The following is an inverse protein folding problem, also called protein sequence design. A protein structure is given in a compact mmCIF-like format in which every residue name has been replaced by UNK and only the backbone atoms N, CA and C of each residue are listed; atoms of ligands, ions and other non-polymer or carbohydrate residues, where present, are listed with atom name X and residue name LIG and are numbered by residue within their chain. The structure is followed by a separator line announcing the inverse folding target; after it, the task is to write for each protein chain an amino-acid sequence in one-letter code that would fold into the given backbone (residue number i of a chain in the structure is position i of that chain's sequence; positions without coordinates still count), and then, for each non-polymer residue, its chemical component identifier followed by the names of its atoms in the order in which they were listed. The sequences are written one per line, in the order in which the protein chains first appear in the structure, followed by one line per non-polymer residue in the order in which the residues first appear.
data_IF_360165878270
#
_entry.id   IF_360165878270
#
_cell.length_a   1.000
_cell.length_b   1.000
_cell.length_c   1.000
_cell.angle_alpha   90.00
_cell.angle_beta   90.00
_cell.angle_gamma   90.00
#
_symmetry.space_group_name_H-M   'P 1'
#
loop_
_entity.id
_entity.type
_entity.pdbx_description
1 polymer ?
#
# COMPACT_ATOMS: atom_id res chain seq x y z
N UNK A 1 -6.27 -6.40 -7.61
CA UNK A 1 -6.40 -5.44 -6.80
C UNK A 1 -6.34 -6.02 -5.24
N UNK A 2 -7.67 -6.41 -4.97
CA UNK A 2 -7.63 -7.24 -3.86
C UNK A 2 -6.79 -8.14 -3.09
N UNK A 3 -6.12 -8.63 -4.01
CA UNK A 3 -4.94 -9.55 -3.44
C UNK A 3 -3.81 -8.83 -2.50
N UNK A 4 -3.43 -7.55 -3.50
CA UNK A 4 -3.11 -6.34 -2.90
C UNK A 4 -3.09 -6.32 -1.34
N UNK A 5 -4.05 -5.70 -1.34
CA UNK A 5 -4.94 -5.57 0.23
C UNK A 5 -4.54 -6.75 1.33
N UNK A 6 -4.83 -8.05 0.50
CA UNK A 6 -5.13 -9.07 1.63
C UNK A 6 -3.45 -9.02 2.20
N UNK A 7 -2.65 -9.47 1.03
CA UNK A 7 -0.89 -9.28 1.79
C UNK A 7 -0.40 -8.14 2.26
N UNK A 8 -0.92 -6.62 1.73
CA UNK A 8 -0.64 -6.02 2.94
C UNK A 8 -1.03 -5.90 4.19
N UNK A 9 -2.32 -6.55 4.70
CA UNK A 9 -2.90 -6.78 5.95
C UNK A 9 -2.66 -7.96 6.27
N UNK A 10 -1.68 -8.95 5.84
CA UNK A 10 -1.35 -10.24 5.88
C UNK A 10 0.25 -10.06 7.05
N UNK A 11 0.97 -9.01 6.05
CA UNK A 11 2.19 -8.66 6.45
C UNK A 11 2.61 -7.82 7.41
N UNK A 12 2.84 -7.88 8.74
CA UNK A 12 2.73 -6.57 9.62
C UNK A 12 4.41 -6.46 10.13
N UNK A 13 5.31 -5.34 9.75
CA UNK A 13 6.15 -4.79 10.43
C UNK A 13 7.45 -4.68 9.43
N UNK A 14 8.27 -4.23 9.76
CA UNK A 14 9.46 -3.46 9.13
C UNK A 14 10.14 -4.83 7.96
N UNK A 15 10.16 -5.76 8.39
CA UNK A 15 11.15 -6.82 7.55
C UNK A 15 9.99 -7.66 6.28
N UNK A 16 8.77 -6.64 6.30
CA UNK A 16 7.88 -7.54 5.17
C UNK A 16 7.79 -7.33 4.20
N UNK A 17 8.83 -6.75 3.59
CA UNK A 17 8.85 -6.45 2.11
C UNK A 17 9.61 -7.74 1.32
N UNK A 18 10.41 -8.05 1.60
CA UNK A 18 10.99 -9.71 1.39
C UNK A 18 9.98 -11.07 1.51
N UNK A 19 9.34 -11.08 2.51
CA UNK A 19 8.36 -11.46 2.29
C UNK A 19 7.24 -11.58 1.69
N UNK A 20 6.71 -10.71 1.19
CA UNK A 20 5.91 -10.07 0.41
C UNK A 20 5.63 -10.23 -1.06
N UNK A 21 7.41 -10.30 -1.24
CA UNK A 21 8.26 -10.81 -2.71
C UNK A 21 8.02 -11.61 -3.08
N UNK A 22 8.21 -12.84 -1.95
CA UNK A 22 8.61 -14.24 -1.89
C UNK A 22 7.24 -14.75 -1.81
N UNK A 23 6.43 -13.82 -1.18
CA UNK A 23 4.89 -14.60 -0.99
C UNK A 23 4.28 -14.58 -2.32
N UNK A 24 4.84 -13.32 -2.82
CA UNK A 24 3.91 -13.13 -4.26
C UNK A 24 4.48 -13.51 -5.63
N UNK A 25 5.86 -14.07 -5.47
CA UNK A 25 6.49 -14.52 -6.37
C UNK A 25 5.76 -15.93 -7.34
N UNK A 26 5.40 -16.69 -6.75
CA UNK A 26 4.68 -17.69 -7.27
C UNK A 26 2.78 -17.35 -7.59
N UNK A 27 2.89 -16.62 -7.34
CA UNK A 27 1.51 -16.55 -7.60
C UNK A 27 1.01 -15.64 -9.33
N UNK A 28 0.17 -16.22 -9.96
CA UNK A 28 -0.40 -15.26 -11.54
C UNK A 28 -0.78 -14.46 -10.85
N UNK A 29 0.09 -13.40 -11.77
CA UNK A 29 -0.20 -11.78 -11.75
C UNK A 29 0.62 -11.26 -9.93
N UNK A 30 1.55 -11.94 -9.69
CA UNK A 30 2.65 -11.89 -8.33
C UNK A 30 3.27 -10.42 -8.29
N UNK A 31 3.59 -10.18 -9.56
CA UNK A 31 4.23 -8.71 -9.71
C UNK A 31 3.48 -7.29 -9.03
N UNK A 32 1.90 -7.93 -10.09
CA UNK A 32 1.19 -6.80 -9.91
C UNK A 32 0.68 -6.46 -8.04
N UNK A 33 0.87 -7.76 -7.66
CA UNK A 33 -0.27 -7.82 -6.39
C UNK A 33 1.37 -7.78 -5.29
N UNK A 34 2.50 -7.92 -5.73
CA UNK A 34 3.51 -7.29 -4.85
C UNK A 34 3.66 -5.65 -4.56
N UNK A 35 3.36 -5.25 -5.90
CA UNK A 35 3.16 -3.55 -6.20
C UNK A 35 2.24 -2.93 -5.41
N UNK A 36 0.79 -3.62 -5.19
CA UNK A 36 0.58 -3.01 -4.60
C UNK A 36 0.24 -2.85 -2.96
N UNK A 37 1.11 -4.22 -2.48
CA UNK A 37 1.03 -4.53 -1.39
C UNK A 37 2.28 -3.83 -1.01
N UNK A 38 3.73 -4.09 -1.54
CA UNK A 38 4.48 -2.54 -0.84
C UNK A 38 4.48 -1.48 -1.23
N UNK A 39 3.61 -0.88 -1.99
CA UNK A 39 2.93 0.48 -1.83
C UNK A 39 2.34 1.18 -0.40
N UNK A 40 1.64 -0.44 0.21
CA UNK A 40 1.08 0.40 1.31
C UNK A 40 1.37 0.27 2.36
N UNK A 41 2.37 -1.21 2.28
CA UNK A 41 3.93 -1.30 3.32
C UNK A 41 4.79 0.25 3.46
N UNK A 42 5.28 0.40 2.28
CA UNK A 42 6.08 1.90 2.13
C UNK A 42 4.80 3.07 2.76
N UNK A 43 4.00 3.40 2.62
CA UNK A 43 3.13 4.16 2.93
C UNK A 43 2.62 4.57 4.48
N UNK A 44 2.46 2.62 4.72
CA UNK A 44 2.30 2.61 6.75
C UNK A 44 3.47 3.06 7.42
N UNK A 45 4.87 1.99 6.90
CA UNK A 45 5.80 2.46 8.09
C UNK A 45 7.27 3.51 7.18
N UNK A 46 6.92 4.19 6.03
CA UNK A 46 8.04 4.89 5.64
C UNK A 46 8.79 4.42 4.87
N UNK A 47 9.62 4.99 3.94
CA UNK A 47 10.99 4.74 3.04
C UNK A 47 11.71 3.41 3.74
N UNK A 48 12.29 3.40 4.89
CA UNK A 48 13.22 2.84 5.74
C UNK A 48 12.96 1.59 5.60
N UNK A 49 11.79 1.16 5.28
CA UNK A 49 11.27 -0.36 5.64
C UNK A 49 11.55 -1.15 4.21
N UNK A 50 11.87 -0.65 3.03
CA UNK A 50 11.87 -0.85 1.78
C UNK A 50 13.72 -1.56 1.96
N UNK A 51 13.96 -2.84 1.34
CA UNK A 51 15.30 -3.53 1.43
C UNK A 51 15.96 -2.75 0.39
N UNK A 52 17.41 -2.67 0.72
CA UNK A 52 18.36 -1.54 0.03
C UNK A 52 18.60 -2.44 -1.09
N UNK A 53 19.03 -3.24 -1.08
CA UNK A 53 18.89 -4.49 -2.24
C UNK A 53 18.03 -4.47 -2.97
N UNK A 54 16.75 -4.04 -2.75
CA UNK A 54 15.74 -3.54 -3.83
C UNK A 54 15.45 -2.67 -4.58
N UNK A 55 16.18 -1.58 -3.70
CA UNK A 55 16.12 0.06 -4.10
C UNK A 55 16.98 -0.25 -5.52
N UNK A 56 18.26 -0.12 -5.15
CA UNK A 56 20.00 -0.44 -5.74
C UNK A 56 19.12 -1.09 -6.97
N UNK A 57 18.12 -1.83 -7.26
CA UNK A 57 18.13 -2.65 -8.38
C UNK A 57 16.83 -1.63 -9.41
N UNK A 58 16.51 -0.85 -8.72
CA UNK A 58 15.68 -0.09 -9.99
C UNK A 58 16.17 1.33 -10.68
N UNK A 59 15.84 0.53 -11.68
CA UNK A 59 17.03 1.48 -13.07
C UNK A 59 16.14 2.98 -12.34
N UNK A 60 15.15 3.16 -12.36
CA UNK A 60 14.48 4.47 -12.16
C UNK A 60 13.99 4.76 -10.86
N UNK A 61 14.91 4.21 -9.58
CA UNK A 61 14.42 4.25 -8.05
C UNK A 61 14.60 6.00 -8.13
N UNK A 62 16.01 6.73 -8.34
CA UNK A 62 16.21 8.21 -8.09
C UNK A 62 14.38 9.23 -8.38
N UNK A 63 14.28 9.15 -9.82
CA UNK A 63 13.35 9.25 -10.52
C UNK A 63 12.02 9.40 -9.30
N UNK A 64 11.36 8.27 -9.41
CA UNK A 64 10.63 7.75 -8.39
C UNK A 64 10.45 8.31 -7.31
N UNK A 65 11.94 8.42 -6.16
CA UNK A 65 12.12 9.42 -4.82
C UNK A 65 11.83 10.77 -5.21
N UNK A 66 12.40 11.27 -6.75
CA UNK A 66 11.59 12.45 -7.07
C UNK A 66 10.36 12.78 -6.61
N UNK A 67 9.89 11.87 -7.77
CA UNK A 67 8.32 12.10 -8.17
C UNK A 67 7.84 11.66 -6.41
N UNK A 68 7.95 11.08 -5.47
CA UNK A 68 7.19 10.80 -4.56
C UNK A 68 7.42 12.52 -3.15
N UNK A 69 8.65 12.97 -3.48
CA UNK A 69 8.77 14.46 -2.54
C UNK A 69 7.79 15.43 -3.38
N UNK A 70 8.01 15.74 -5.09
CA UNK A 70 6.99 16.62 -5.38
C UNK A 70 5.42 16.12 -5.01
N UNK A 71 5.13 14.74 -5.53
CA UNK A 71 3.98 14.84 -4.98
C UNK A 71 3.52 14.88 -3.29
N UNK A 72 4.40 14.79 -2.68
CA UNK A 72 3.93 14.73 -0.89
C UNK A 72 4.27 16.25 -0.84
N UNK A 73 4.90 17.10 -1.58
CA UNK A 73 4.88 18.72 -1.64
C UNK A 73 3.92 19.68 -1.90
N UNK A 74 3.24 18.63 -3.05
CA UNK A 74 1.73 19.17 -3.92
C UNK A 74 0.29 18.38 -3.27
N UNK A 75 0.62 17.56 -2.86
CA UNK A 75 -0.60 16.38 -1.97
C UNK A 75 -0.59 16.91 -0.14
N UNK A 76 0.39 17.43 0.17
CA UNK A 76 0.26 18.17 1.59
C UNK A 76 -0.70 19.47 1.55
N UNK A 77 -2.08 18.86 2.01
CA UNK A 77 -3.41 19.76 2.37
C UNK A 77 -4.66 18.87 2.26
N UNK A 78 -5.56 18.86 3.65
CA UNK A 78 -5.31 18.64 4.93
C UNK A 78 -5.47 17.42 5.99
N UNK A 79 -5.37 17.94 7.38
CA UNK A 79 -5.52 16.43 7.82
C UNK A 79 -6.69 15.52 7.60
N UNK A 80 -6.58 14.83 7.20
CA UNK A 80 -7.87 13.33 7.07
C UNK A 80 -9.07 14.10 8.04
N UNK A 81 -10.08 14.57 7.81
CA UNK A 81 -11.40 14.61 8.37
C UNK A 81 -12.22 13.46 7.94
N UNK A 82 -12.97 12.71 9.14
CA UNK A 82 -13.68 12.09 8.92
C UNK A 82 -15.09 11.91 7.73
N UNK A 83 -15.44 11.19 6.94
CA UNK A 83 -16.06 11.28 5.81
C UNK A 83 -17.53 11.01 6.73
N UNK A 84 -18.10 11.69 7.00
CA UNK A 84 -19.78 11.87 7.39
C UNK A 84 -20.08 12.16 6.15
N UNK A 85 -20.48 11.48 5.02
CA UNK A 85 -20.67 11.55 3.73
C UNK A 85 -21.87 10.61 3.50
N UNK A 86 -23.17 10.81 3.78
CA UNK A 86 -24.14 10.31 3.39
C UNK A 86 -24.53 9.30 2.35
N UNK A 87 -23.89 10.45 1.18
CA UNK A 87 -23.54 9.64 -0.12
C UNK A 87 -22.85 8.60 -0.07
N UNK A 88 -21.51 8.43 0.53
CA UNK A 88 -20.82 7.33 0.53
C UNK A 88 -21.30 6.17 1.39
N UNK A 89 -22.05 6.04 2.28
CA UNK A 89 -22.94 5.00 3.34
C UNK A 89 -23.88 4.67 2.41
N UNK A 90 -24.63 5.37 1.14
CA UNK A 90 -25.60 4.91 0.40
C UNK A 90 -25.13 4.23 -0.19
N UNK A 91 -24.08 4.44 -0.99
CA UNK A 91 -22.93 3.34 -2.08
C UNK A 91 -22.76 2.29 -1.44
N UNK A 92 -21.70 2.03 0.00
CA UNK A 92 -21.31 0.60 -0.20
C UNK A 92 -22.14 1.14 1.93
N UNK A 93 -23.92 0.16 1.57
CA UNK A 93 -24.44 0.04 2.77
C UNK A 93 -23.54 -1.24 3.66
N UNK A 94 -23.56 -0.97 4.91
CA UNK A 94 -22.83 -1.98 5.76
C UNK A 94 -23.40 -2.49 5.86
N UNK A 95 -23.19 -3.94 5.61
CA UNK A 95 -23.65 -5.72 5.58
C UNK A 95 -24.40 -5.59 7.08
N UNK A 96 -25.66 -5.85 7.53
CA UNK A 96 -26.10 -5.70 8.70
C UNK A 96 -25.06 -6.92 9.55
N UNK A 97 -24.82 -6.83 10.34
CA UNK A 97 -23.97 -7.78 11.28
C UNK A 97 -25.46 -8.11 12.28
N UNK A 98 -25.48 -10.08 11.26
CA UNK A 98 -26.72 -10.30 12.37
C UNK A 98 -26.15 -10.41 13.77
N UNK A 99 -26.82 -9.31 14.16
CA UNK A 99 -26.66 -9.93 15.80
C UNK A 99 -27.26 -10.98 16.51
N UNK A 100 -26.87 -11.83 16.42
CA UNK A 100 -27.43 -12.94 17.24
C UNK A 100 -28.67 -12.50 19.14
#
# INVERSE_FOLDING_TARGET
MVGGIYVATSFDDHDGAEGILDFCSPAANGRSVASVALAFAGATHGYESLPPSLISRLEFGWIMDRLAIDLTTRVSAPKWQPIDDRAWRLKYPATPRNEE
#
